data_IF_668533714191
#
_entry.id   IF_668533714191
#
_cell.length_a   1.000
_cell.length_b   1.000
_cell.length_c   1.000
_cell.angle_alpha   90.00
_cell.angle_beta   90.00
_cell.angle_gamma   90.00
#
_symmetry.space_group_name_H-M   'P 1'
#
loop_
_entity.id
_entity.type
_entity.pdbx_description
1 polymer ?
#
# COMPACT_ATOMS: atom_id res chain seq x y z
N UNK A 1 -4.92 22.11 7.56
CA UNK A 1 -5.34 20.91 8.84
C UNK A 1 -3.74 20.29 9.18
N UNK A 2 -3.78 20.24 10.64
CA UNK A 2 -2.30 19.36 11.57
C UNK A 2 -2.71 17.76 11.17
N UNK A 3 -2.21 17.25 10.37
CA UNK A 3 -1.59 15.88 10.52
C UNK A 3 -1.62 14.87 11.75
N UNK A 4 -2.20 13.90 12.00
CA UNK A 4 -2.09 12.93 13.34
C UNK A 4 -1.53 11.71 12.43
N UNK A 5 -1.82 10.87 11.86
CA UNK A 5 -1.59 9.83 11.37
C UNK A 5 -0.68 9.64 9.69
N UNK A 6 0.08 10.82 9.15
CA UNK A 6 0.97 10.53 8.36
C UNK A 6 1.87 12.16 8.72
N UNK A 7 2.71 12.22 7.98
CA UNK A 7 3.42 13.47 8.07
C UNK A 7 3.40 14.03 6.17
N UNK A 8 3.88 15.29 6.09
CA UNK A 8 3.62 15.76 4.92
C UNK A 8 4.49 17.30 4.80
N UNK A 9 5.64 17.07 3.84
CA UNK A 9 6.82 17.57 3.69
C UNK A 9 6.95 18.05 2.31
N UNK A 10 7.27 19.16 2.10
CA UNK A 10 7.91 19.94 0.67
C UNK A 10 9.49 19.68 0.75
N UNK A 11 10.48 19.29 0.22
CA UNK A 11 11.88 19.14 -0.22
C UNK A 11 11.89 19.57 -1.84
N UNK A 12 12.26 21.29 -1.69
CA UNK A 12 12.47 21.44 -3.29
C UNK A 12 11.36 21.58 -4.05
N UNK A 13 11.26 20.47 -5.05
CA UNK A 13 10.21 20.02 -6.21
C UNK A 13 9.26 18.69 -5.48
N UNK A 14 10.02 18.01 -4.71
CA UNK A 14 9.70 16.99 -3.98
C UNK A 14 8.57 16.59 -2.98
N UNK A 15 7.79 16.33 -3.05
CA UNK A 15 6.44 15.84 -1.66
C UNK A 15 6.88 14.68 -1.10
N UNK A 16 6.88 14.85 0.27
CA UNK A 16 7.08 13.13 0.88
C UNK A 16 5.49 13.40 1.63
N UNK A 17 5.15 12.33 1.42
CA UNK A 17 4.05 11.82 2.60
C UNK A 17 4.46 10.75 3.16
N UNK A 18 4.79 10.90 4.62
CA UNK A 18 5.07 9.52 5.28
C UNK A 18 4.25 8.49 6.28
N UNK A 19 3.41 7.13 6.21
CA UNK A 19 2.99 7.42 7.70
C UNK A 19 3.51 7.25 8.79
N UNK A 20 2.69 7.94 9.49
CA UNK A 20 3.31 8.48 11.24
C UNK A 20 2.45 7.77 12.31
N UNK A 21 2.32 6.17 12.25
CA UNK A 21 1.56 5.47 13.35
C UNK A 21 2.37 4.82 13.97
N UNK A 22 4.12 5.15 13.85
CA UNK A 22 4.96 4.04 14.33
C UNK A 22 4.83 3.04 15.99
N UNK A 23 4.29 3.63 16.61
CA UNK A 23 3.70 2.71 18.11
C UNK A 23 2.63 1.32 17.25
N UNK A 24 1.99 1.67 16.22
CA UNK A 24 0.97 0.67 15.32
C UNK A 24 1.33 0.04 14.05
N UNK A 25 2.93 -0.42 13.74
CA UNK A 25 3.45 -0.60 13.01
C UNK A 25 3.03 0.06 11.53
N UNK A 26 2.63 1.25 11.31
CA UNK A 26 2.14 2.02 10.40
C UNK A 26 0.75 1.75 9.70
N UNK A 27 0.11 0.56 10.84
CA UNK A 27 -1.66 -0.04 10.69
C UNK A 27 -2.20 1.24 10.15
N UNK A 28 -3.12 0.84 8.59
CA UNK A 28 -3.69 2.37 7.75
C UNK A 28 -5.10 2.02 8.56
N UNK A 29 -5.28 3.05 9.56
CA UNK A 29 -6.62 3.23 9.96
C UNK A 29 -7.54 4.42 9.07
N UNK A 30 -8.88 4.61 9.16
CA UNK A 30 -9.79 5.40 8.63
C UNK A 30 -9.04 6.83 8.38
N UNK A 31 -8.44 7.25 9.49
CA UNK A 31 -8.04 8.56 9.83
C UNK A 31 -6.34 8.83 8.66
N UNK A 32 -5.91 7.92 8.62
CA UNK A 32 -4.59 7.92 8.16
C UNK A 32 -4.83 7.81 6.69
N UNK A 33 -6.07 6.95 6.49
CA UNK A 33 -6.52 7.31 4.78
C UNK A 33 -6.94 8.25 4.48
N UNK A 34 -7.95 8.92 5.32
CA UNK A 34 -8.43 10.28 5.12
C UNK A 34 -7.33 11.11 4.64
N UNK A 35 -6.02 11.48 5.77
CA UNK A 35 -5.41 12.11 5.75
C UNK A 35 -3.96 11.94 4.33
N UNK A 36 -4.00 10.76 3.80
CA UNK A 36 -3.09 10.47 3.19
C UNK A 36 -4.22 11.43 1.56
N UNK A 37 -5.43 10.62 1.29
CA UNK A 37 -6.06 11.52 0.37
C UNK A 37 -5.90 12.85 0.51
N UNK A 38 -5.83 13.63 1.49
CA UNK A 38 -6.17 14.97 1.59
C UNK A 38 -4.71 15.43 0.91
N UNK A 39 -3.43 14.49 1.51
CA UNK A 39 -2.18 15.15 1.10
C UNK A 39 -1.69 14.35 -0.41
N UNK A 40 -2.43 13.95 -0.89
CA UNK A 40 -2.19 13.38 -2.35
C UNK A 40 -2.82 14.80 -3.22
N UNK A 41 -4.20 14.84 -3.03
CA UNK A 41 -4.77 16.34 -3.28
C UNK A 41 -4.32 17.84 -3.47
N UNK A 42 -3.20 18.12 -1.81
CA UNK A 42 -2.37 19.09 -2.08
C UNK A 42 -1.41 18.83 -2.88
N UNK A 43 -0.51 18.10 -2.98
CA UNK A 43 0.47 17.43 -3.70
C UNK A 43 0.10 17.91 -5.28
N UNK A 44 -1.11 16.93 -5.85
CA UNK A 44 -1.13 17.18 -6.98
C UNK A 44 -1.69 18.70 -7.40
N UNK A 45 -2.44 19.62 -6.05
CA UNK A 45 -2.38 21.00 -6.97
C UNK A 45 -1.10 22.04 -7.07
N UNK A 46 -0.20 21.47 -6.53
CA UNK A 46 1.00 22.28 -5.87
C UNK A 46 1.74 22.19 -7.10
N UNK A 47 1.94 23.36 -8.23
CA UNK A 47 2.65 23.03 -9.32
C UNK A 47 4.55 23.45 -9.19
N UNK A 48 4.39 23.33 -7.95
CA UNK A 48 5.99 23.42 -7.71
C UNK A 48 6.21 22.20 -7.52
N UNK A 49 5.45 20.92 -6.97
CA UNK A 49 5.47 19.66 -6.69
C UNK A 49 6.10 18.95 -8.01
N UNK A 50 6.90 18.28 -8.36
CA UNK A 50 7.18 17.29 -9.23
C UNK A 50 7.32 16.18 -9.23
N UNK A 51 7.48 15.42 -8.65
CA UNK A 51 7.38 13.89 -7.65
C UNK A 51 7.01 14.33 -6.27
N UNK A 52 6.31 12.88 -6.31
CA UNK A 52 5.74 12.61 -4.73
C UNK A 52 6.50 11.23 -3.99
N UNK A 53 6.90 11.16 -2.76
CA UNK A 53 7.64 9.92 -2.12
C UNK A 53 6.67 9.85 -1.05
N UNK A 54 6.50 8.24 -1.29
CA UNK A 54 5.35 8.11 -0.27
C UNK A 54 6.24 6.47 0.49
N UNK A 55 6.33 7.29 1.95
CA UNK A 55 7.19 6.67 2.82
C UNK A 55 7.28 6.38 4.44
N UNK A 56 7.86 5.85 5.27
CA UNK A 56 6.85 5.86 6.69
C UNK A 56 8.02 6.01 7.84
N UNK A 57 7.65 6.53 8.77
CA UNK A 57 8.34 6.57 10.02
C UNK A 57 8.34 5.96 10.81
N UNK A 58 9.92 5.59 11.82
CA UNK A 58 10.03 4.03 12.31
C UNK A 58 10.34 3.32 11.86
N UNK A 59 9.86 1.92 12.17
CA UNK A 59 10.72 0.57 11.69
C UNK A 59 10.02 -0.01 10.87
N UNK A 60 8.99 0.10 10.59
CA UNK A 60 7.80 -0.52 9.02
C UNK A 60 7.20 0.53 8.48
N UNK A 61 6.85 0.19 7.08
CA UNK A 61 6.48 1.08 6.28
C UNK A 61 4.78 0.94 6.35
N UNK A 62 4.11 -0.49 6.31
CA UNK A 62 2.63 -0.56 6.89
C UNK A 62 2.61 -2.32 7.30
N UNK A 63 1.68 -2.36 8.04
CA UNK A 63 1.39 -3.59 8.55
C UNK A 63 0.30 -3.96 8.03
N UNK A 64 -0.57 -3.10 6.85
CA UNK A 64 -1.73 -3.37 6.41
C UNK A 64 -2.93 -2.78 6.93
N UNK A 65 -4.37 -2.29 6.88
CA UNK A 65 -5.06 -2.07 7.13
C UNK A 65 -5.26 -2.30 9.20
N UNK A 66 -5.76 -1.50 9.15
CA UNK A 66 -5.87 -1.37 11.04
C UNK A 66 -7.10 -2.30 11.18
N UNK A 67 -6.82 -3.47 12.00
CA UNK A 67 -7.82 -4.65 11.65
C UNK A 67 -9.39 -4.02 13.07
N UNK A 68 -8.50 -3.53 14.10
CA UNK A 68 -8.62 -3.10 14.89
C UNK A 68 -9.88 -1.73 14.83
N UNK A 69 -9.50 -0.98 13.95
CA UNK A 69 -10.38 0.29 13.79
C UNK A 69 -11.42 -0.10 12.54
N UNK A 70 -11.02 -0.87 11.78
CA UNK A 70 -12.22 -1.63 10.80
C UNK A 70 -13.45 -2.26 11.56
N UNK A 71 -12.91 -2.68 12.57
CA UNK A 71 -13.87 -3.55 13.54
C UNK A 71 -14.61 -2.42 14.50
N UNK A 72 -14.26 -1.95 15.11
CA UNK A 72 -15.13 -0.59 15.80
C UNK A 72 -15.82 -0.01 14.95
N UNK A 73 -15.88 0.69 13.36
CA UNK A 73 -16.27 1.63 12.91
C UNK A 73 -16.95 0.43 11.48
N UNK A 74 -16.63 -0.63 11.37
CA UNK A 74 -17.42 -1.39 10.16
C UNK A 74 -17.60 -2.64 10.59
N UNK A 75 -17.60 -3.04 11.89
CA UNK A 75 -18.01 -4.28 12.14
C UNK A 75 -19.40 -5.14 11.98
N UNK A 76 -19.98 -3.64 11.82
CA UNK A 76 -21.71 -4.26 11.84
C UNK A 76 -22.14 -3.93 9.96
N UNK A 77 -21.05 -3.46 9.03
CA UNK A 77 -21.49 -3.35 7.71
C UNK A 77 -21.64 -4.69 7.27
N UNK A 78 -23.41 -4.04 6.19
CA UNK A 78 -23.91 -5.33 5.31
C UNK A 78 -22.31 -5.41 4.06
N UNK A 79 -22.25 -6.58 3.64
CA UNK A 79 -21.80 -6.49 2.52
C UNK A 79 -21.85 -5.55 1.31
N UNK A 80 -23.19 -4.92 1.23
CA UNK A 80 -23.31 -3.95 0.26
C UNK A 80 -22.50 -2.61 0.98
N UNK A 81 -22.17 -2.38 2.25
CA UNK A 81 -21.62 -1.15 2.71
C UNK A 81 -20.25 -1.23 3.11
N UNK A 82 -19.95 -2.75 3.52
CA UNK A 82 -18.55 -3.25 2.93
C UNK A 82 -17.83 -2.77 1.65
N UNK A 83 -18.83 -3.33 0.23
CA UNK A 83 -18.66 -2.89 -0.98
C UNK A 83 -18.33 -1.49 -0.99
N UNK A 84 -19.53 -0.83 -0.81
CA UNK A 84 -19.53 1.09 -1.34
C UNK A 84 -18.01 1.39 0.06
N UNK A 85 -18.10 1.37 0.89
CA UNK A 85 -16.71 1.82 1.80
C UNK A 85 -15.22 1.45 0.85
N UNK A 86 -15.14 -0.23 1.10
CA UNK A 86 -13.74 -0.77 0.40
C UNK A 86 -13.91 0.43 -0.63
N UNK A 87 -14.39 0.41 -2.08
CA UNK A 87 -14.32 1.11 -3.14
C UNK A 87 -13.96 1.89 -3.07
N UNK A 88 -14.18 2.89 -1.82
CA UNK A 88 -14.04 4.26 -2.33
C UNK A 88 -12.73 4.29 -1.53
N UNK A 89 -12.55 3.89 -0.35
CA UNK A 89 -11.29 4.24 0.86
C UNK A 89 -10.13 3.12 0.16
N UNK A 90 -10.56 2.01 -0.12
CA UNK A 90 -9.25 0.89 -0.25
C UNK A 90 -8.82 1.17 -1.85
N UNK A 91 -9.60 0.20 -2.56
CA UNK A 91 -9.60 0.47 -3.81
C UNK A 91 -9.21 2.10 -4.49
N UNK A 92 -10.27 2.77 -4.10
CA UNK A 92 -10.34 4.22 -4.42
C UNK A 92 -8.86 4.87 -4.51
N UNK A 93 -8.58 4.83 -3.03
CA UNK A 93 -7.04 5.03 -2.34
C UNK A 93 -6.07 4.83 -3.34
N UNK A 94 -5.95 3.05 -3.23
CA UNK A 94 -4.90 2.75 -4.56
C UNK A 94 -4.89 3.14 -5.99
N UNK A 95 -6.07 3.20 -6.03
CA UNK A 95 -6.07 3.60 -7.78
C UNK A 95 -6.02 5.41 -7.99
N UNK A 96 -6.20 6.12 -6.99
CA UNK A 96 -5.60 7.51 -7.07
C UNK A 96 -3.83 7.78 -6.33
N UNK A 97 -3.30 6.83 -6.18
CA UNK A 97 -1.69 6.73 -6.25
C UNK A 97 -1.33 6.37 -7.14
N UNK A 98 -1.68 5.25 -8.40
CA UNK A 98 -1.46 4.75 -9.67
C UNK A 98 -1.66 5.70 -10.61
N UNK A 99 -3.14 6.63 -10.71
CA UNK A 99 -3.46 7.59 -11.74
C UNK A 99 -2.75 9.51 -10.70
N UNK A 100 -2.12 9.23 -10.24
CA UNK A 100 -1.27 9.91 -9.68
C UNK A 100 -0.59 10.69 -10.84
N UNK A 101 -0.75 12.56 -11.23
CA UNK A 101 -0.38 12.84 -12.35
C UNK A 101 0.79 13.14 -12.42
N UNK A 102 1.96 13.38 -11.36
CA UNK A 102 3.36 13.33 -11.03
C UNK A 102 3.88 11.78 -10.44
N UNK A 103 5.24 11.74 -11.27
CA UNK A 103 5.83 10.35 -10.30
C UNK A 103 5.93 9.63 -9.31
N UNK A 104 5.44 9.03 -9.02
CA UNK A 104 5.64 8.29 -7.48
C UNK A 104 6.45 7.70 -7.38
N UNK A 105 6.97 7.94 -5.64
CA UNK A 105 8.22 6.52 -5.23
C UNK A 105 7.54 6.51 -4.08
N UNK A 106 7.77 4.62 -4.11
CA UNK A 106 7.93 3.96 -2.93
C UNK A 106 9.08 4.23 -2.03
N UNK A 107 9.16 4.31 -0.79
CA UNK A 107 9.98 4.66 -0.09
C UNK A 107 9.74 3.25 1.25
N UNK A 108 10.36 1.59 1.16
CA UNK A 108 9.62 0.90 1.96
C UNK A 108 10.93 0.29 2.41
N UNK A 109 10.81 0.49 4.11
CA UNK A 109 11.54 -0.03 5.52
C UNK A 109 10.77 -1.20 5.78
N UNK A 110 11.78 -2.03 6.38
CA UNK A 110 10.41 -3.66 7.39
C UNK A 110 9.72 -4.20 6.35
N UNK A 111 8.58 -4.25 7.68
CA UNK A 111 6.98 -4.66 7.45
C UNK A 111 6.49 -3.82 6.25
N UNK A 112 5.67 -4.50 4.88
CA UNK A 112 5.08 -3.67 3.84
C UNK A 112 4.32 -5.24 3.69
N UNK A 113 3.31 -4.79 4.62
CA UNK A 113 2.31 -6.35 4.22
C UNK A 113 0.90 -6.11 3.76
N UNK A 114 0.28 -6.79 3.33
CA UNK A 114 -1.40 -6.53 2.69
C UNK A 114 -1.84 -5.79 2.21
N UNK A 115 -2.74 -4.24 3.17
CA UNK A 115 -2.82 -2.51 2.62
C UNK A 115 -1.47 -2.12 2.23
N UNK A 116 -0.40 -2.03 3.03
CA UNK A 116 1.02 -1.31 3.31
C UNK A 116 1.45 -2.00 1.16
N UNK A 117 1.57 -3.27 1.71
CA UNK A 117 1.76 -3.80 -0.08
C UNK A 117 1.03 -3.41 -1.47
N UNK A 118 0.02 -3.02 -0.75
CA UNK A 118 -0.74 -2.68 -2.09
C UNK A 118 -0.67 -1.12 -2.45
N UNK A 119 -0.46 -0.06 -1.35
CA UNK A 119 0.04 1.07 -1.94
C UNK A 119 1.45 1.63 -1.76
N UNK A 120 2.25 0.80 -1.97
CA UNK A 120 3.80 0.37 -2.64
C UNK A 120 3.29 0.24 -3.42
N UNK A 121 2.88 -1.11 -3.85
CA UNK A 121 2.99 -1.46 -5.63
C UNK A 121 1.86 -0.56 -6.46
N UNK A 122 1.49 0.68 -5.55
CA UNK A 122 0.33 1.32 -6.35
C UNK A 122 1.33 2.63 -7.10
N UNK A 123 2.56 3.11 -6.18
CA UNK A 123 3.88 3.57 -6.60
C UNK A 123 4.38 3.31 -8.10
N UNK A 124 4.78 4.27 -9.01
CA UNK A 124 5.56 4.26 -10.40
C UNK A 124 6.87 3.75 -9.88
N UNK A 125 7.99 3.73 -8.75
CA UNK A 125 9.23 3.15 -8.12
C UNK A 125 9.00 2.56 -7.29
N UNK A 126 9.63 1.52 -6.98
CA UNK A 126 9.88 1.36 -5.56
C UNK A 126 11.09 1.13 -5.02
N UNK A 127 11.76 1.80 -3.98
CA UNK A 127 13.19 1.63 -3.63
C UNK A 127 13.06 1.44 -1.32
N UNK A 128 13.61 0.24 -2.00
CA UNK A 128 13.18 -0.98 -0.14
C UNK A 128 14.60 -0.80 0.45
N UNK A 129 14.76 -0.50 1.74
CA UNK A 129 15.46 -1.13 2.37
C UNK A 129 16.23 -2.17 2.54
N UNK A 130 17.16 -3.27 2.70
CA UNK A 130 17.80 -4.33 2.91
C UNK A 130 17.01 -5.21 3.91
N UNK A 131 16.69 -4.63 4.86
CA UNK A 131 15.90 -5.08 6.24
C UNK A 131 14.34 -5.04 5.62
N UNK A 132 14.08 -4.81 4.38
CA UNK A 132 12.44 -4.90 4.11
C UNK A 132 12.13 -6.28 3.75
N UNK A 133 10.74 -6.44 3.92
CA UNK A 133 10.53 -7.80 3.44
C UNK A 133 8.67 -7.53 3.38
N UNK A 134 8.30 -8.22 2.60
CA UNK A 134 7.01 -8.09 2.14
C UNK A 134 5.97 -9.01 2.27
N UNK A 135 4.61 -9.39 2.44
CA UNK A 135 3.64 -10.08 2.70
C UNK A 135 2.52 -9.79 2.06
N UNK A 136 1.18 -10.78 1.99
CA UNK A 136 0.21 -11.05 2.15
C UNK A 136 -0.68 -12.07 2.17
N UNK A 137 -0.42 -12.26 3.70
CA UNK A 137 -1.38 -13.31 4.30
C UNK A 137 -2.60 -13.45 4.44
N UNK A 138 -3.68 -12.85 3.83
CA UNK A 138 -5.01 -12.13 3.82
C UNK A 138 -5.80 -13.36 3.51
N UNK A 139 -5.42 -15.05 2.98
CA UNK A 139 -5.63 -15.91 2.72
C UNK A 139 -5.94 -16.62 3.74
N UNK A 140 -4.56 -16.86 4.64
CA UNK A 140 -4.27 -17.53 6.19
C UNK A 140 -5.21 -16.61 6.67
N UNK A 141 -4.73 -15.54 7.39
CA UNK A 141 -4.91 -14.67 8.37
C UNK A 141 -6.71 -14.69 8.27
N UNK A 142 -6.87 -14.15 7.44
CA UNK A 142 -8.59 -13.52 7.24
C UNK A 142 -9.52 -14.57 6.26
N UNK A 143 -9.05 -15.93 5.42
CA UNK A 143 -9.94 -16.51 4.58
C UNK A 143 -10.50 -15.58 3.57
N UNK A 144 -9.89 -14.77 2.99
CA UNK A 144 -10.20 -13.82 2.05
C UNK A 144 -9.04 -13.54 0.69
N UNK A 145 -10.14 -13.45 -0.55
CA UNK A 145 -8.78 -13.39 -1.75
C UNK A 145 -7.75 -11.86 -1.51
N UNK A 146 -6.75 -12.67 -1.11
CA UNK A 146 -5.72 -10.91 -1.20
C UNK A 146 -6.08 -9.80 -0.42
N UNK A 147 -5.63 -9.00 -0.80
CA UNK A 147 -6.49 -7.54 -1.11
C UNK A 147 -7.04 -6.80 -1.89
N UNK A 148 -7.30 -5.57 -1.85
CA UNK A 148 -9.04 -5.30 -2.35
C UNK A 148 -7.97 -4.99 -3.59
N UNK A 149 -7.06 -4.73 -4.40
CA UNK A 149 -6.11 -4.34 -5.63
C UNK A 149 -5.29 -5.40 -5.81
N UNK A 150 -5.21 -6.52 -7.01
CA UNK A 150 -4.57 -7.99 -6.72
C UNK A 150 -3.44 -7.19 -7.70
N UNK A 151 -2.88 -6.69 -7.81
CA UNK A 151 -1.18 -6.24 -8.30
C UNK A 151 -0.39 -6.72 -8.45
N UNK A 152 -0.57 -8.25 -7.79
CA UNK A 152 0.48 -8.89 -7.74
C UNK A 152 1.26 -10.09 -9.01
N UNK A 153 -0.11 -10.22 -9.80
CA UNK A 153 0.39 -10.91 -11.25
C UNK A 153 1.10 -9.42 -12.00
N UNK A 154 1.01 -8.60 -11.50
CA UNK A 154 1.50 -7.77 -12.59
C UNK A 154 2.88 -7.10 -12.28
N UNK A 155 3.27 -7.37 -10.89
CA UNK A 155 4.55 -6.79 -10.56
C UNK A 155 5.82 -7.82 -10.20
N UNK A 156 5.55 -9.28 -10.33
CA UNK A 156 5.91 -10.24 -10.20
C UNK A 156 5.57 -11.77 -11.04
N UNK A 157 4.03 -11.51 -11.82
CA UNK A 157 4.08 -12.10 -13.45
C UNK A 157 3.51 -13.74 -11.93
N UNK A 158 2.29 -13.74 -12.85
CA UNK A 158 1.41 -15.17 -12.45
C UNK A 158 2.01 -16.02 -11.27
N UNK A 159 3.15 -16.36 -11.40
CA UNK A 159 3.58 -18.15 -11.08
C UNK A 159 3.87 -17.49 -9.45
N UNK A 160 4.69 -16.37 -9.46
CA UNK A 160 5.54 -15.90 -8.47
C UNK A 160 4.22 -15.42 -7.64
N UNK A 161 3.19 -15.21 -8.19
CA UNK A 161 2.01 -13.87 -7.53
C UNK A 161 1.38 -15.45 -6.94
N UNK A 162 1.00 -16.35 -7.03
CA UNK A 162 -0.02 -17.72 -7.04
C UNK A 162 1.19 -18.47 -5.50
N UNK A 163 2.24 -18.31 -5.90
CA UNK A 163 3.15 -18.46 -4.80
C UNK A 163 3.14 -17.97 -3.48
N UNK A 164 3.46 -16.73 -3.58
CA UNK A 164 3.44 -15.58 -2.62
C UNK A 164 2.10 -15.63 -1.85
N UNK A 165 0.56 -15.79 -2.96
CA UNK A 165 -0.44 -15.59 -2.11
C UNK A 165 -0.52 -16.96 -1.06
N UNK A 166 -0.75 -18.13 -2.19
CA UNK A 166 -0.75 -19.26 -1.22
C UNK A 166 -0.51 -19.99 -0.80
N UNK A 167 0.90 -19.36 0.00
CA UNK A 167 2.01 -19.36 1.08
C UNK A 167 1.36 -18.74 2.43
N UNK A 168 1.32 -17.32 1.83
CA UNK A 168 1.31 -16.09 2.20
C UNK A 168 2.61 -16.07 2.96
N UNK A 169 3.64 -16.65 2.79
CA UNK A 169 5.10 -16.19 3.01
C UNK A 169 5.59 -14.82 3.01
N UNK A 170 6.60 -14.47 3.62
CA UNK A 170 7.43 -13.21 3.26
C UNK A 170 8.19 -13.26 2.64
N UNK A 171 8.81 -12.31 1.20
CA UNK A 171 9.50 -12.37 0.57
C UNK A 171 10.33 -11.22 1.19
N UNK A 172 11.82 -11.62 1.41
CA UNK A 172 12.74 -10.54 1.46
C UNK A 172 12.95 -9.32 -0.06
N UNK A 173 13.74 -8.37 0.60
CA UNK A 173 13.66 -7.32 -0.14
C UNK A 173 14.39 -7.64 -1.86
N UNK A 174 15.37 -8.55 -1.42
CA UNK A 174 16.26 -9.31 -2.35
C UNK A 174 15.23 -9.80 -3.36
N UNK A 175 14.49 -11.00 -3.08
CA UNK A 175 13.97 -11.53 -3.96
C UNK A 175 12.86 -10.95 -4.60
N UNK A 176 11.86 -10.01 -3.72
CA UNK A 176 11.05 -9.07 -4.59
C UNK A 176 11.74 -7.89 -5.60
N UNK A 177 13.18 -7.91 -5.46
CA UNK A 177 14.12 -7.42 -6.96
C UNK A 177 14.43 -8.65 -7.86
N UNK A 178 14.83 -9.27 -7.54
CA UNK A 178 14.72 -10.28 -8.70
C UNK A 178 13.53 -10.98 -9.10
N UNK A 179 12.30 -10.77 -8.54
CA UNK A 179 11.12 -10.73 -9.28
C UNK A 179 10.46 -9.90 -10.08
N UNK A 180 11.29 -8.33 -10.03
CA UNK A 180 10.83 -7.46 -10.62
C UNK A 180 10.05 -6.20 -9.78
N UNK A 181 9.26 -6.50 -8.71
CA UNK A 181 8.49 -6.13 -8.03
C UNK A 181 9.53 -4.58 -7.31
N UNK A 182 10.68 -4.96 -6.50
CA UNK A 182 11.11 -3.80 -6.34
C UNK A 182 13.00 -3.15 -6.87
N UNK A 183 12.30 -2.21 -7.62
CA UNK A 183 13.52 -1.41 -8.42
C UNK A 183 14.69 -1.50 -8.04
N UNK A 184 15.28 -0.85 -6.76
CA UNK A 184 16.54 -0.87 -5.97
C UNK A 184 15.97 -1.74 -4.58
N UNK A 185 17.23 -2.38 -4.20
CA UNK A 185 17.79 -2.39 -2.85
C UNK A 185 18.85 -1.75 -2.59
N UNK A 186 19.13 -1.53 -1.34
CA UNK A 186 20.08 -0.52 -0.46
C UNK A 186 19.65 -0.53 1.06
N UNK A 187 20.93 -0.46 1.57
CA UNK A 187 20.77 -0.38 2.74
C UNK A 187 20.39 0.70 3.63
N UNK A 188 19.84 0.15 4.92
CA UNK A 188 18.97 0.75 5.43
C UNK A 188 18.95 2.33 5.52
N UNK A 189 20.25 2.59 6.11
CA UNK A 189 21.01 3.62 6.65
C UNK A 189 20.93 4.79 5.13
N UNK A 190 21.10 4.18 3.93
CA UNK A 190 21.29 5.14 2.59
C UNK A 190 19.57 5.37 2.09
N UNK A 191 18.83 4.20 2.36
CA UNK A 191 17.54 4.91 1.60
C UNK A 191 16.98 5.71 1.71
N UNK A 192 16.83 6.91 3.06
CA UNK A 192 16.21 7.73 3.14
C UNK A 192 16.90 8.97 1.64
N UNK A 193 18.25 9.01 1.50
CA UNK A 193 19.39 9.97 1.23
C UNK A 193 19.15 9.01 -0.64
N UNK A 194 19.24 7.75 -0.71
CA UNK A 194 19.25 7.72 -2.27
C UNK A 194 17.64 7.87 -3.10
N UNK A 195 16.69 7.49 -2.21
CA UNK A 195 15.19 8.07 -2.81
C UNK A 195 15.07 9.43 -2.97
N UNK A 196 15.70 10.49 -2.17
CA UNK A 196 15.67 11.90 -2.55
C UNK A 196 16.26 11.99 -3.58
N UNK A 197 17.32 11.39 -3.56
CA UNK A 197 18.30 11.52 -4.72
C UNK A 197 18.21 11.19 -6.05
N UNK A 198 17.24 9.90 -5.94
CA UNK A 198 16.45 9.87 -7.57
C UNK A 198 15.20 10.76 -7.79
N UNK A 199 14.46 10.79 -6.60
CA UNK A 199 13.26 11.86 -6.47
C UNK A 199 13.90 13.34 -7.80
N UNK A 200 14.88 14.18 -6.90
CA UNK A 200 15.36 14.83 -7.51
C UNK A 200 15.66 14.86 -8.78
N UNK A 201 16.64 13.68 -9.57
CA UNK A 201 17.08 14.04 -10.20
C UNK A 201 15.70 13.83 -11.41
N UNK A 202 14.92 12.60 -11.55
CA UNK A 202 13.39 13.21 -12.01
C UNK A 202 12.75 14.23 -12.02
N UNK A 203 12.65 14.94 -10.98
CA UNK A 203 12.33 16.70 -10.68
C UNK A 203 13.21 17.33 -11.72
N UNK A 204 14.32 17.06 -12.11
CA UNK A 204 15.24 17.69 -13.25
C UNK A 204 14.36 18.04 -14.89
N UNK A 205 13.17 16.53 -14.93
CA UNK A 205 12.88 16.84 -15.97
C UNK A 205 11.68 17.62 -16.48
N UNK A 206 11.23 18.08 -17.56
CA UNK A 206 10.57 18.60 -17.74
C UNK A 206 8.84 18.13 -17.24
N UNK A 207 7.59 19.02 -16.13
CA UNK A 207 6.81 18.00 -15.55
C UNK A 207 6.22 17.90 -16.58
N UNK A 208 5.83 18.19 -17.70
CA UNK A 208 4.78 18.29 -18.84
C UNK A 208 4.93 16.74 -19.77
N UNK A 209 6.38 16.59 -19.53
CA UNK A 209 7.08 15.41 -20.46
C UNK A 209 6.90 14.14 -19.75
N UNK A 210 7.02 14.22 -18.37
CA UNK A 210 7.29 13.15 -17.02
C UNK A 210 5.38 12.85 -16.90
N UNK A 211 4.42 13.91 -17.04
CA UNK A 211 2.89 13.37 -16.79
C UNK A 211 2.78 12.77 -17.96
N UNK A 212 3.05 13.25 -19.05
CA UNK A 212 2.34 12.88 -20.60
C UNK A 212 2.98 11.24 -20.51
N UNK A 213 4.41 11.02 -19.84
CA UNK A 213 5.10 9.31 -20.46
C UNK A 213 4.59 8.73 -19.04
N UNK A 214 4.36 9.01 -17.75
CA UNK A 214 3.56 8.38 -16.70
C UNK A 214 2.26 7.97 -17.14
N UNK A 215 1.42 8.42 -17.83
CA UNK A 215 -0.21 8.90 -18.72
C UNK A 215 0.18 7.68 -19.83
N UNK A 216 1.11 7.60 -20.59
CA UNK A 216 1.03 6.85 -21.37
C UNK A 216 1.14 5.31 -21.17
N UNK A 217 2.09 5.15 -20.08
CA UNK A 217 3.00 3.66 -19.27
C UNK A 217 1.53 2.97 -19.04
N UNK A 218 0.85 4.08 -18.37
CA UNK A 218 -0.43 3.48 -17.44
C UNK A 218 -1.66 2.78 -18.24
N UNK A 219 -2.29 3.86 -19.48
CA UNK A 219 -2.72 3.32 -20.65
C UNK A 219 -2.47 2.10 -21.19
N UNK A 220 -1.07 2.38 -21.08
CA UNK A 220 -0.66 0.39 -21.98
C UNK A 220 -1.04 -0.13 -21.08
N UNK A 221 -0.53 -0.32 -19.74
CA UNK A 221 -1.10 -1.21 -18.82
C UNK A 221 -2.79 -1.74 -18.57
N UNK A 222 -3.08 -0.49 -19.01
CA UNK A 222 -5.15 -0.77 -19.31
C UNK A 222 -5.35 -1.15 -20.01
N UNK A 223 -4.65 -1.02 -21.19
CA UNK A 223 -5.35 -1.58 -22.54
C UNK A 223 -4.55 -2.93 -22.54
N UNK A 224 -3.77 -3.58 -21.97
CA UNK A 224 -3.23 -5.24 -21.28
C UNK A 224 -4.34 -5.40 -20.12
N UNK A 225 -4.94 -4.82 -19.66
CA UNK A 225 -6.06 -5.00 -18.76
C UNK A 225 -6.00 -5.14 -17.09
N UNK A 226 -5.16 -4.11 -17.10
CA UNK A 226 -4.35 -3.67 -15.20
C UNK A 226 -5.79 -3.40 -14.31
N UNK A 227 -6.21 -2.69 -14.76
CA UNK A 227 -7.74 -2.05 -14.41
C UNK A 227 -8.98 -2.88 -14.54
N UNK A 228 -8.65 -3.31 -15.32
CA UNK A 228 -10.28 -4.27 -15.32
C UNK A 228 -10.17 -5.39 -14.81
N UNK A 229 -8.74 -6.08 -14.50
CA UNK A 229 -8.21 -7.20 -13.72
C UNK A 229 -8.58 -6.73 -11.94
N UNK A 230 -8.13 -5.86 -11.79
CA UNK A 230 -8.33 -5.28 -10.44
C UNK A 230 -9.68 -5.07 -9.69
N UNK A 231 -10.41 -4.30 -10.66
CA UNK A 231 -12.01 -4.12 -11.25
C UNK A 231 -12.57 -5.57 -10.79
N UNK A 232 -12.28 -6.43 -11.29
CA UNK A 232 -12.95 -8.00 -11.50
C UNK A 232 -12.46 -8.69 -10.00
N UNK A 233 -10.88 -8.22 -9.61
CA UNK A 233 -10.58 -9.06 -8.20
C UNK A 233 -11.41 -8.87 -6.75
N UNK A 234 -11.50 -6.97 -7.14
CA UNK A 234 -12.67 -6.16 -6.36
C UNK A 234 -13.68 -7.31 -6.12
N UNK A 235 -14.42 -7.71 -6.74
CA UNK A 235 -15.92 -8.13 -6.71
C UNK A 235 -15.65 -9.61 -6.20
N UNK A 236 -14.29 -10.33 -6.37
CA UNK A 236 -13.86 -11.45 -5.60
C UNK A 236 -13.38 -11.52 -4.20
N UNK A 237 -12.80 -10.35 -4.28
CA UNK A 237 -12.41 -9.81 -2.33
C UNK A 237 -13.68 -9.89 -1.78
N UNK A 238 -14.72 -8.91 -2.00
CA UNK A 238 -15.89 -8.31 -1.22
C UNK A 238 -16.36 -9.84 -1.02
N UNK A 239 -16.65 -10.55 -1.87
CA UNK A 239 -17.60 -11.99 -2.10
C UNK A 239 -16.55 -13.09 -1.14
N UNK A 240 -15.37 -12.94 -1.00
CA UNK A 240 -14.56 -13.57 -0.36
C UNK A 240 -14.60 -13.47 1.40
N UNK A 241 -14.53 -11.67 1.51
CA UNK A 241 -15.29 -11.34 2.85
C UNK A 241 -16.60 -12.27 3.30
N UNK A 242 -17.59 -11.96 2.38
CA UNK A 242 -18.81 -12.27 3.12
C UNK A 242 -18.91 -13.71 2.89
N UNK A 243 -17.75 -14.35 3.30
CA UNK A 243 -18.31 -16.32 3.89
C UNK A 243 -18.51 -16.64 4.86
N UNK A 244 -19.14 -17.82 5.25
CA UNK A 244 -19.06 -18.22 6.99
C UNK A 244 -17.60 -18.62 6.90
N UNK A 245 -17.11 -19.20 5.82
CA UNK A 245 -15.45 -19.36 6.59
C UNK A 245 -14.14 -17.92 6.89
N UNK A 246 -14.60 -16.83 6.32
CA UNK A 246 -13.98 -15.67 6.86
C UNK A 246 -14.59 -15.01 7.93
N UNK A 247 -15.53 -15.61 8.41
CA UNK A 247 -16.58 -15.01 9.67
C UNK A 247 -16.10 -15.90 11.10
N UNK A 248 -15.34 -17.10 10.40
CA UNK A 248 -15.17 -18.08 11.41
C UNK A 248 -13.65 -17.79 11.72
N UNK A 249 -12.88 -17.24 10.96
CA UNK A 249 -11.26 -17.37 10.89
C UNK A 249 -11.33 -15.77 11.54
N UNK A 250 -11.87 -14.74 11.41
CA UNK A 250 -11.50 -13.64 11.96
C UNK A 250 -12.41 -13.99 13.25
N UNK A 251 -13.22 -14.65 13.72
CA UNK A 251 -13.74 -14.42 15.11
C UNK A 251 -12.88 -14.97 15.96
N UNK A 252 -11.50 -16.06 15.34
CA UNK A 252 -10.78 -17.21 16.07
C UNK A 252 -9.41 -16.18 16.36
N UNK A 253 -9.39 -15.04 15.13
CA UNK A 253 -7.78 -14.51 15.53
C UNK A 253 -8.51 -13.55 16.22
N UNK A 254 -9.30 -12.80 16.58
CA UNK A 254 -9.66 -12.06 17.36
C UNK A 254 -9.63 -12.04 18.95
N UNK A 255 -10.20 -13.40 19.16
CA UNK A 255 -10.27 -14.44 20.51
C UNK A 255 -8.54 -14.28 20.92
N UNK A 256 -8.00 -14.87 19.61
CA UNK A 256 -6.57 -15.40 20.29
C UNK A 256 -5.80 -13.71 20.35
N UNK A 257 -6.06 -13.20 19.94
CA UNK A 257 -5.36 -10.97 20.15
C UNK A 257 -5.95 -11.47 21.38
N UNK A 258 -7.14 -10.93 22.07
CA UNK A 258 -7.76 -10.74 23.46
C UNK A 258 -7.22 -11.43 24.26
N UNK A 259 -6.20 -13.30 24.20
CA UNK A 259 -6.30 -13.69 24.82
C UNK A 259 -4.60 -13.50 25.65
N UNK A 260 -3.97 -13.03 24.26
CA UNK A 260 -2.65 -12.58 24.44
C UNK A 260 -2.45 -11.15 25.10
N UNK A 261 -3.58 -10.57 24.54
CA UNK A 261 -3.26 -8.70 25.53
C UNK A 261 -3.80 -9.21 27.24
N UNK A 262 -4.54 -10.31 27.43
CA UNK A 262 -4.53 -10.26 28.63
C UNK A 262 -3.12 -11.41 29.44
N UNK A 263 -3.08 -12.01 28.88
CA UNK A 263 -1.67 -11.94 29.16
C UNK A 263 -0.26 -11.62 29.47
N UNK A 264 -0.32 -10.35 28.66
CA UNK A 264 0.85 -9.34 28.41
C UNK A 264 0.66 -8.29 29.66
N UNK A 265 -0.65 -8.66 30.20
CA UNK A 265 -1.31 -7.71 31.52
C UNK A 265 -0.94 -8.09 33.15
N UNK A 266 -1.14 -9.87 32.55
CA UNK A 266 -0.77 -10.30 34.13
C UNK A 266 1.20 -11.07 34.44
#
# INVERSE_FOLDING_TARGET
MEYQDISYEIIGHVARISHNRPGNANAESENLLAELDHALDLAKKDDNVRVLIIGAIGKHFSAGHDLMDGMEKRGEFSPEQHWLWESEHYLGNALRIWDFPKPTIAQVQGACIAGGFMVANMCDIMIAADDAFFSDPVAHSLAAASVETLVHPWVMGIRKAKEFLFTGQRISAIEAKEWGMVNHVVPRAELEQYTMNMAEHIAKAPPIGLRMLKRSINRSADIMGFRNSIMAHFDTHILSTSTNEHYAVAAAGMRASLEAAKKAQS
#
